data_IF_913205284389
#
_entry.id   IF_913205284389
#
_cell.length_a   1.000
_cell.length_b   1.000
_cell.length_c   1.000
_cell.angle_alpha   90.00
_cell.angle_beta   90.00
_cell.angle_gamma   90.00
#
_symmetry.space_group_name_H-M   'P 1'
#
loop_
_entity.id
_entity.type
_entity.pdbx_description
1 polymer ?
#
# COMPACT_ATOMS: atom_id res chain seq x y z
N UNK A 1 6.23 13.64 6.75
CA UNK A 1 6.71 14.54 7.71
C UNK A 1 7.14 12.99 8.97
N UNK A 2 7.92 13.33 9.75
CA UNK A 2 8.54 12.90 10.76
C UNK A 2 7.46 13.01 11.81
N UNK A 3 7.33 11.92 13.14
CA UNK A 3 6.44 12.07 14.70
C UNK A 3 6.86 13.46 14.64
N UNK A 4 8.08 14.18 15.19
CA UNK A 4 8.70 15.26 15.29
C UNK A 4 7.98 16.78 14.46
N UNK A 5 7.53 16.48 13.30
CA UNK A 5 7.13 17.51 12.49
C UNK A 5 5.74 17.22 12.79
N UNK A 6 5.19 16.13 13.00
CA UNK A 6 3.71 15.97 13.08
C UNK A 6 3.42 16.07 14.92
N UNK A 7 3.93 17.62 15.83
CA UNK A 7 3.96 17.86 16.60
C UNK A 7 3.89 16.96 17.65
N UNK A 8 4.24 15.38 18.29
CA UNK A 8 4.14 15.40 19.18
C UNK A 8 4.84 15.19 20.00
N UNK A 9 4.32 15.09 21.59
CA UNK A 9 4.88 14.69 22.51
C UNK A 9 6.51 14.37 22.05
N UNK A 10 7.52 14.64 22.80
CA UNK A 10 9.27 14.56 22.20
C UNK A 10 9.12 13.93 23.36
N UNK A 11 8.73 12.88 23.95
CA UNK A 11 9.36 11.81 24.87
C UNK A 11 10.20 10.91 23.80
N UNK A 12 11.21 10.19 24.37
CA UNK A 12 12.45 9.64 23.60
C UNK A 12 11.67 8.03 23.19
N UNK A 13 10.72 8.22 22.71
CA UNK A 13 9.96 6.40 22.21
C UNK A 13 10.95 6.54 20.88
N UNK A 14 10.87 5.17 20.11
CA UNK A 14 10.99 4.81 19.09
C UNK A 14 9.99 4.68 18.45
N UNK A 15 9.43 5.08 17.25
CA UNK A 15 8.03 5.21 16.51
C UNK A 15 8.89 4.14 15.37
N UNK A 16 7.63 3.07 15.01
CA UNK A 16 7.53 2.10 14.10
C UNK A 16 6.78 2.99 13.29
N UNK A 17 7.69 3.23 11.30
CA UNK A 17 7.13 3.89 10.26
C UNK A 17 6.23 2.36 9.87
N UNK A 18 5.06 2.23 9.29
CA UNK A 18 3.93 1.79 8.38
C UNK A 18 4.33 2.47 7.12
N UNK A 19 4.52 3.87 6.68
CA UNK A 19 4.58 3.79 5.35
C UNK A 19 3.62 4.53 5.76
N UNK A 20 2.58 5.14 4.72
CA UNK A 20 1.04 5.38 4.40
C UNK A 20 0.58 6.88 5.80
N UNK A 21 2.22 7.15 6.19
CA UNK A 21 1.76 8.66 7.20
C UNK A 21 1.21 7.56 8.46
N UNK A 22 1.09 6.46 8.66
CA UNK A 22 1.02 5.94 9.84
C UNK A 22 2.25 5.10 10.81
N UNK A 23 2.28 6.13 11.80
CA UNK A 23 3.56 5.58 12.90
C UNK A 23 2.87 5.14 14.28
N UNK A 24 3.39 4.28 14.67
CA UNK A 24 3.18 3.52 15.98
C UNK A 24 4.27 3.92 16.92
N UNK A 25 3.79 4.10 18.30
CA UNK A 25 5.09 4.33 19.52
C UNK A 25 5.03 3.00 19.62
N UNK A 26 6.24 2.35 19.95
CA UNK A 26 6.65 1.39 20.13
C UNK A 26 6.90 1.34 21.50
N UNK A 27 6.61 0.09 22.79
CA UNK A 27 7.01 -0.22 23.70
C UNK A 27 8.66 -0.89 24.22
N UNK A 28 8.73 -0.69 25.51
CA UNK A 28 10.36 -0.50 25.58
C UNK A 28 10.99 -1.99 25.36
N UNK A 29 9.93 -3.11 25.32
CA UNK A 29 10.18 -4.34 24.84
C UNK A 29 9.91 -4.55 23.21
N UNK A 30 9.17 -3.94 22.50
CA UNK A 30 9.32 -3.95 21.31
C UNK A 30 10.93 -3.10 20.58
N UNK A 31 10.82 -1.82 21.22
CA UNK A 31 12.33 -0.92 20.76
C UNK A 31 13.42 -1.88 21.70
N UNK A 32 13.87 -3.05 22.09
CA UNK A 32 14.69 -3.09 22.50
C UNK A 32 15.74 -3.57 21.26
N UNK A 33 17.12 -3.33 21.35
CA UNK A 33 18.24 -3.56 20.62
C UNK A 33 17.77 -2.80 18.83
N UNK A 34 16.65 -1.74 18.87
CA UNK A 34 16.74 -1.13 17.61
C UNK A 34 16.91 0.20 18.05
N UNK A 35 17.31 1.24 17.06
CA UNK A 35 17.18 2.61 17.32
C UNK A 35 16.82 3.37 15.53
N UNK A 36 16.90 4.57 16.25
CA UNK A 36 16.14 5.37 14.73
C UNK A 36 16.97 5.16 13.62
N UNK A 37 16.50 5.46 12.44
CA UNK A 37 16.92 4.63 11.02
C UNK A 37 17.05 3.38 10.71
N UNK A 38 16.67 2.43 12.03
CA UNK A 38 16.90 0.78 11.69
C UNK A 38 15.43 0.49 10.89
N UNK A 39 15.92 -0.68 9.56
CA UNK A 39 15.09 -0.95 8.61
C UNK A 39 14.92 -2.25 9.43
N UNK A 40 13.33 -2.07 9.84
CA UNK A 40 12.84 -3.69 10.09
C UNK A 40 11.77 -4.85 9.64
N UNK A 41 11.60 -5.60 10.15
CA UNK A 41 10.84 -6.51 9.79
C UNK A 41 9.69 -6.80 10.92
N UNK A 42 8.26 -6.76 10.61
CA UNK A 42 7.46 -7.07 11.74
C UNK A 42 6.87 -8.65 11.06
N UNK A 43 6.49 -9.26 11.94
CA UNK A 43 6.47 -10.78 11.94
C UNK A 43 5.45 -11.12 12.95
N UNK A 44 4.36 -11.58 13.61
CA UNK A 44 4.04 -12.07 14.34
C UNK A 44 3.86 -11.19 15.58
N UNK A 45 3.69 -9.76 15.20
CA UNK A 45 3.90 -8.47 16.53
C UNK A 45 5.44 -8.71 16.53
N UNK A 46 6.43 -9.18 16.47
CA UNK A 46 8.18 -9.00 16.90
C UNK A 46 8.57 -8.18 15.78
N UNK A 47 9.03 -7.56 15.65
CA UNK A 47 9.95 -6.29 15.19
C UNK A 47 11.30 -7.34 14.97
N UNK A 48 12.26 -7.22 13.81
CA UNK A 48 13.38 -7.79 13.42
C UNK A 48 14.24 -7.03 12.50
N UNK A 49 15.38 -6.51 13.12
CA UNK A 49 16.26 -6.05 12.25
C UNK A 49 16.38 -6.39 10.54
N UNK A 50 16.04 -6.18 9.70
CA UNK A 50 16.29 -6.21 8.22
C UNK A 50 18.26 -6.09 7.65
N UNK A 51 18.57 -7.33 7.98
CA UNK A 51 19.87 -6.64 6.97
C UNK A 51 20.00 -6.34 5.82
N UNK A 52 20.96 -6.00 5.44
CA UNK A 52 20.79 -5.94 4.29
C UNK A 52 20.31 -5.25 3.05
N UNK A 53 19.05 -4.62 3.61
CA UNK A 53 18.09 -4.07 3.18
C UNK A 53 18.39 -2.45 3.06
N UNK A 54 18.41 -1.52 1.95
CA UNK A 54 19.07 -0.32 1.87
C UNK A 54 17.77 0.52 1.54
N UNK A 55 16.77 0.67 1.83
CA UNK A 55 15.43 1.10 1.48
C UNK A 55 14.17 0.23 1.49
N UNK A 56 12.75 0.93 2.93
CA UNK A 56 12.21 0.26 3.26
C UNK A 56 10.91 -0.40 2.00
N UNK A 57 10.79 -1.25 2.03
CA UNK A 57 9.61 -1.20 0.89
C UNK A 57 8.42 -2.00 1.84
N UNK A 58 7.38 -1.36 1.89
CA UNK A 58 5.79 -0.90 2.40
C UNK A 58 5.37 -1.74 1.94
N UNK A 59 5.65 -2.95 2.08
CA UNK A 59 4.42 -4.26 1.85
C UNK A 59 3.34 -4.88 2.61
N UNK A 60 2.22 -4.84 1.95
CA UNK A 60 1.22 -4.67 3.29
C UNK A 60 -0.05 -5.92 2.82
N UNK A 61 -0.56 -6.88 3.35
CA UNK A 61 -1.72 -7.55 2.93
C UNK A 61 -2.98 -6.11 3.49
N UNK A 62 -3.96 -6.75 2.08
CA UNK A 62 -4.69 -5.68 1.87
C UNK A 62 -6.37 -5.84 1.77
N UNK A 63 -7.29 -5.44 2.32
CA UNK A 63 -8.76 -5.83 2.00
C UNK A 63 -9.54 -4.63 0.88
N UNK A 64 -9.75 -4.82 -0.07
CA UNK A 64 -10.40 -3.82 -1.11
C UNK A 64 -11.79 -3.45 -0.48
N UNK A 65 -11.63 -1.96 -0.18
CA UNK A 65 -13.13 -1.74 0.83
C UNK A 65 -13.88 -1.56 -0.50
N UNK A 66 -13.40 -0.50 -1.60
CA UNK A 66 -14.31 0.03 -2.64
C UNK A 66 -13.19 0.30 -4.11
N UNK A 67 -13.84 0.48 -5.45
CA UNK A 67 -13.17 0.96 -6.38
C UNK A 67 -13.44 1.80 -6.79
N UNK A 68 -12.91 3.11 -7.05
CA UNK A 68 -12.98 4.43 -7.16
C UNK A 68 -13.58 4.76 -8.30
N UNK A 69 -12.41 4.16 -9.75
CA UNK A 69 -12.56 4.16 -10.91
C UNK A 69 -11.07 2.91 -11.15
N UNK A 70 -10.84 2.55 -12.35
CA UNK A 70 -10.15 1.71 -12.31
C UNK A 70 -8.96 1.44 -12.31
N UNK A 71 -8.00 2.90 -11.65
CA UNK A 71 -6.59 2.74 -10.70
C UNK A 71 -6.75 3.36 -9.73
N UNK A 72 -8.36 3.59 -9.21
CA UNK A 72 -8.13 4.39 -7.90
C UNK A 72 -9.00 2.97 -6.92
N UNK A 73 -8.31 2.62 -5.46
CA UNK A 73 -8.87 1.57 -4.78
C UNK A 73 -8.68 2.61 -3.46
N UNK A 74 -9.68 2.08 -2.39
CA UNK A 74 -9.88 1.85 -0.87
C UNK A 74 -10.12 1.02 -0.94
N UNK A 75 -8.67 0.58 -0.12
CA UNK A 75 -8.11 -0.75 1.18
C UNK A 75 -8.09 -0.13 2.29
N UNK A 76 -8.56 -1.51 3.08
CA UNK A 76 -7.55 -1.35 4.75
C UNK A 76 -6.42 -2.09 4.56
N UNK A 77 -5.46 -1.45 4.61
CA UNK A 77 -4.22 -2.36 4.96
C UNK A 77 -3.79 -2.93 6.37
N UNK A 78 -3.09 -4.25 6.06
CA UNK A 78 -2.82 -4.76 7.66
C UNK A 78 -1.56 -4.47 7.27
N UNK A 79 -1.49 -3.58 8.55
CA UNK A 79 0.09 -2.97 9.06
C UNK A 79 1.00 -3.46 9.81
N UNK A 80 0.71 -4.22 10.10
CA UNK A 80 1.24 -5.27 11.19
C UNK A 80 0.59 -4.90 12.59
N UNK A 81 1.08 -5.72 13.66
CA UNK A 81 1.52 -5.28 14.99
C UNK A 81 -0.17 -4.80 15.39
N UNK A 82 -1.01 -5.82 14.73
CA UNK A 82 -2.67 -5.40 15.03
C UNK A 82 -3.43 -4.14 14.21
N UNK A 83 -2.34 -3.20 13.94
CA UNK A 83 -2.86 -1.74 13.41
C UNK A 83 -3.69 -2.50 11.98
N UNK A 84 -4.52 -1.24 11.59
CA UNK A 84 -5.38 -0.89 10.15
C UNK A 84 -5.59 0.02 10.02
N UNK A 85 -4.52 0.31 8.60
CA UNK A 85 -4.98 1.78 7.95
C UNK A 85 -6.02 1.97 6.87
N UNK A 86 -6.52 2.50 6.99
CA UNK A 86 -7.83 2.64 5.59
C UNK A 86 -7.09 3.63 5.02
N UNK A 87 -6.60 3.42 3.32
CA UNK A 87 -5.97 4.13 2.47
C UNK A 87 -6.67 4.07 0.94
N UNK A 88 -6.60 5.34 0.58
CA UNK A 88 -6.93 5.54 -0.95
C UNK A 88 -5.39 5.48 -1.73
N UNK A 89 -5.36 4.35 -2.43
CA UNK A 89 -3.95 3.92 -3.52
C UNK A 89 -4.63 4.31 -4.79
N UNK A 90 -3.78 4.98 -5.58
CA UNK A 90 -3.46 5.08 -7.21
C UNK A 90 -2.58 3.81 -7.33
N UNK A 91 -3.29 3.38 -8.79
CA UNK A 91 -2.08 2.38 -9.12
C UNK A 91 -0.88 2.87 -10.15
N UNK A 92 0.40 2.55 -9.71
CA UNK A 92 1.80 3.20 -10.05
C UNK A 92 1.78 2.91 -11.16
N UNK A 93 2.16 4.29 -12.27
CA UNK A 93 2.91 3.86 -13.53
C UNK A 93 1.51 3.74 -14.70
N UNK A 94 0.20 3.78 -14.15
CA UNK A 94 -0.51 3.52 -15.18
C UNK A 94 -1.81 4.60 -15.06
N UNK A 95 -2.30 4.87 -16.44
CA UNK A 95 -3.87 6.21 -16.23
C UNK A 95 -5.04 5.21 -16.46
N UNK A 96 -6.11 5.40 -16.25
CA UNK A 96 -7.37 4.89 -16.56
C UNK A 96 -8.17 6.03 -17.02
N UNK A 97 -9.14 5.85 -18.21
CA UNK A 97 -10.07 6.67 -18.57
C UNK A 97 -10.62 6.71 -17.16
N UNK A 98 -11.48 8.37 -17.02
CA UNK A 98 -12.38 8.78 -16.16
C UNK A 98 -13.43 7.75 -16.10
N UNK A 99 -14.42 7.44 -14.80
CA UNK A 99 -15.38 7.04 -14.81
C UNK A 99 -16.51 7.55 -15.45
N UNK A 100 -16.73 8.72 -16.27
CA UNK A 100 -17.39 9.94 -16.62
C UNK A 100 -17.54 9.21 -18.16
N UNK A 101 -16.83 8.25 -18.66
CA UNK A 101 -16.75 7.59 -19.91
C UNK A 101 -17.25 6.53 -20.08
N UNK A 102 -17.32 5.62 -21.28
CA UNK A 102 -17.86 4.60 -21.53
C UNK A 102 -16.35 3.42 -21.09
N UNK A 103 -15.04 3.55 -21.40
CA UNK A 103 -13.80 3.43 -21.60
C UNK A 103 -13.75 3.47 -20.00
N UNK A 104 -13.25 4.20 -19.41
CA UNK A 104 -13.61 4.51 -17.63
C UNK A 104 -14.55 3.52 -16.83
N UNK A 105 -15.82 3.40 -17.34
CA UNK A 105 -16.75 2.46 -16.73
C UNK A 105 -16.40 0.85 -17.29
N UNK A 106 -15.95 0.74 -17.90
CA UNK A 106 -15.47 -0.75 -18.34
C UNK A 106 -14.20 -0.46 -17.78
N UNK A 107 -13.23 -0.13 -17.12
CA UNK A 107 -11.85 -0.22 -17.25
C UNK A 107 -12.28 -0.35 -15.23
N UNK A 108 -13.65 0.23 -14.79
CA UNK A 108 -13.74 0.12 -13.47
C UNK A 108 -14.77 -1.18 -13.01
N UNK A 109 -15.40 -1.42 -14.17
CA UNK A 109 -15.96 -2.97 -14.25
C UNK A 109 -15.17 -4.12 -14.13
N UNK A 110 -14.29 -4.21 -15.03
CA UNK A 110 -13.14 -4.61 -15.25
C UNK A 110 -12.69 -5.40 -14.09
N UNK A 111 -11.94 -4.29 -13.17
CA UNK A 111 -10.84 -4.49 -12.22
C UNK A 111 -12.31 -4.98 -10.98
N UNK A 112 -13.45 -4.59 -10.98
CA UNK A 112 -13.98 -5.21 -10.23
C UNK A 112 -14.74 -6.66 -10.14
N UNK A 113 -14.56 -7.06 -11.58
CA UNK A 113 -15.22 -8.51 -11.59
C UNK A 113 -13.53 -9.25 -11.48
N UNK A 114 -12.18 -8.66 -11.86
CA UNK A 114 -11.15 -9.38 -11.27
C UNK A 114 -11.15 -9.54 -9.91
N UNK A 115 -11.53 -8.51 -8.94
CA UNK A 115 -10.88 -8.82 -7.65
C UNK A 115 -12.16 -9.10 -6.28
N UNK A 116 -13.60 -9.44 -7.21
CA UNK A 116 -14.87 -10.02 -6.42
C UNK A 116 -14.44 -11.25 -5.88
N UNK A 117 -14.24 -11.54 -4.20
CA UNK A 117 -13.77 -12.28 -3.76
C UNK A 117 -12.69 -12.87 -4.34
N UNK A 118 -11.79 -12.36 -4.22
CA UNK A 118 -10.37 -12.68 -4.20
C UNK A 118 -9.85 -12.72 -1.97
N UNK A 119 -8.54 -13.56 -2.24
CA UNK A 119 -7.85 -12.90 -1.46
C UNK A 119 -7.32 -11.78 -0.77
N UNK A 120 -6.69 -11.47 0.29
CA UNK A 120 -6.29 -9.86 0.51
C UNK A 120 -5.41 -10.14 -0.22
N UNK A 121 -5.43 -8.63 -1.03
CA UNK A 121 -4.15 -8.03 -1.88
C UNK A 121 -3.02 -8.05 -1.26
N UNK A 122 -1.97 -7.95 -1.74
CA UNK A 122 -0.82 -7.72 -1.48
C UNK A 122 -0.59 -6.17 -2.18
N UNK A 123 -0.07 -5.21 -1.21
CA UNK A 123 0.16 -3.75 -1.94
C UNK A 123 1.46 -3.42 -1.61
N UNK A 124 2.36 -2.89 -2.77
CA UNK A 124 3.69 -2.12 -2.21
C UNK A 124 3.23 -0.78 -3.00
N UNK A 125 4.33 -0.08 -1.83
CA UNK A 125 3.81 1.55 -2.04
C UNK A 125 5.02 1.56 -1.61
N UNK A 126 5.51 3.02 -2.03
CA UNK A 126 7.20 3.66 -2.00
C UNK A 126 7.25 5.43 -1.22
N UNK A 127 6.08 5.73 -2.47
CA UNK A 127 5.45 7.04 -1.85
C UNK A 127 3.92 7.69 -1.74
N UNK A 128 3.72 8.59 -1.99
CA UNK A 128 2.28 9.44 -1.71
C UNK A 128 2.56 10.17 -2.65
N UNK A 129 1.61 10.57 -4.18
CA UNK A 129 1.28 11.59 -4.74
C UNK A 129 0.86 12.64 -4.38
N UNK A 130 0.64 14.36 -5.43
CA UNK A 130 0.60 15.20 -5.32
C UNK A 130 -0.74 15.12 -4.58
N UNK A 131 -1.87 14.32 -4.74
CA UNK A 131 -3.45 14.33 -4.07
C UNK A 131 -3.44 13.56 -2.84
N UNK A 132 -2.22 13.67 -1.81
CA UNK A 132 -2.71 12.27 -1.24
C UNK A 132 -3.17 10.84 -0.63
N UNK A 133 -2.77 10.62 -2.35
CA UNK A 133 -3.36 9.09 -2.53
C UNK A 133 -1.55 8.42 -2.71
N UNK A 134 -1.69 7.35 -2.10
CA UNK A 134 -0.69 6.19 -2.23
C UNK A 134 -0.08 5.74 -3.53
N UNK A 135 0.85 6.29 -4.28
CA UNK A 135 0.99 5.23 -5.36
C UNK A 135 1.33 4.03 -4.77
N UNK A 136 0.86 2.97 -5.79
CA UNK A 136 0.92 1.34 -4.99
C UNK A 136 1.19 0.72 -6.48
N UNK A 137 1.75 -0.80 -6.08
CA UNK A 137 2.05 -1.50 -6.72
C UNK A 137 1.08 -2.46 -5.99
N UNK A 138 0.00 -3.12 -6.91
CA UNK A 138 -1.26 -4.10 -6.12
C UNK A 138 -0.94 -5.36 -6.55
N UNK A 139 -0.92 -6.25 -5.95
CA UNK A 139 -1.22 -7.67 -6.77
C UNK A 139 -2.39 -8.57 -6.16
N UNK A 140 -2.96 -9.78 -6.58
CA UNK A 140 -3.61 -10.28 -6.17
C UNK A 140 -3.66 -11.62 -7.12
N UNK A 141 -4.30 -12.86 -6.11
CA UNK A 141 -4.40 -14.24 -6.37
C UNK A 141 -5.48 -14.53 -7.13
N UNK A 142 -5.44 -14.86 -7.95
CA UNK A 142 -6.39 -15.01 -9.09
C UNK A 142 -7.05 -16.62 -8.76
N UNK A 143 -8.38 -17.18 -9.72
CA UNK A 143 -9.26 -18.31 -9.09
C UNK A 143 -8.23 -19.50 -8.77
N UNK A 144 -7.22 -19.70 -9.88
CA UNK A 144 -6.24 -20.47 -9.90
C UNK A 144 -4.90 -20.56 -8.46
N UNK A 145 -5.03 -19.33 -7.89
CA UNK A 145 -4.48 -19.44 -6.92
C UNK A 145 -2.44 -18.60 -7.58
N UNK A 146 -2.66 -18.30 -8.73
CA UNK A 146 -1.93 -17.41 -9.29
C UNK A 146 -1.48 -16.44 -8.85
N UNK A 147 -0.70 -15.90 -8.49
CA UNK A 147 -0.25 -13.56 -8.69
C UNK A 147 -0.68 -13.48 -9.86
N UNK A 148 -0.97 -12.21 -9.71
CA UNK A 148 -1.49 -11.43 -10.60
C UNK A 148 -0.97 -10.09 -10.37
N UNK A 149 -0.22 -9.39 -11.20
CA UNK A 149 0.24 -7.80 -11.00
C UNK A 149 -0.60 -6.69 -11.83
N UNK A 150 -1.98 -6.50 -11.11
CA UNK A 150 -3.38 -5.44 -11.34
C UNK A 150 -2.78 -4.38 -12.61
N UNK A 151 -1.44 -3.76 -11.90
CA UNK A 151 -1.20 -2.23 -13.18
C UNK A 151 -1.00 -3.03 -14.08
N UNK A 152 -0.02 -3.83 -14.07
CA UNK A 152 -0.11 -4.75 -15.99
C UNK A 152 -0.90 -5.00 -16.79
N UNK A 153 -1.29 -6.05 -15.65
CA UNK A 153 -2.98 -6.24 -16.39
C UNK A 153 -3.85 -5.29 -17.32
N UNK A 154 -4.21 -4.10 -16.63
CA UNK A 154 -4.50 -3.30 -17.07
C UNK A 154 -4.18 -2.87 -18.45
N UNK A 155 -2.72 -2.55 -18.20
CA UNK A 155 -2.03 -2.47 -19.36
C UNK A 155 -2.39 -3.63 -20.75
N UNK A 156 -1.99 -4.50 -20.24
CA UNK A 156 -2.23 -5.78 -21.20
C UNK A 156 -3.43 -5.79 -21.84
N UNK A 157 -4.54 -5.54 -21.17
CA UNK A 157 -5.78 -5.45 -21.77
C UNK A 157 -6.66 -4.29 -22.31
N UNK A 158 -5.76 -3.08 -22.32
CA UNK A 158 -6.41 -1.86 -23.09
C UNK A 158 -6.99 -1.26 -22.36
N UNK A 159 -7.28 -1.18 -20.65
CA UNK A 159 -8.01 -0.37 -19.84
C UNK A 159 -7.20 0.27 -19.34
N UNK A 160 -5.91 0.74 -19.70
CA UNK A 160 -4.95 1.66 -18.83
C UNK A 160 -3.94 1.85 -20.11
N UNK A 161 -3.35 3.14 -20.21
CA UNK A 161 -2.13 3.95 -20.45
C UNK A 161 -1.07 3.78 -19.70
N UNK A 162 0.18 3.68 -20.34
CA UNK A 162 1.12 4.13 -19.34
C UNK A 162 1.18 5.82 -18.92
N UNK A 163 1.93 5.63 -17.82
CA UNK A 163 2.26 7.19 -17.06
C UNK A 163 3.43 7.06 -16.34
N UNK A 164 4.06 7.74 -16.90
CA UNK A 164 5.68 8.28 -16.57
C UNK A 164 6.03 8.38 -15.10
N UNK A 165 6.06 8.34 -14.01
CA UNK A 165 6.55 8.40 -13.20
C UNK A 165 7.06 9.92 -13.07
N UNK A 166 6.29 10.68 -12.21
CA UNK A 166 6.73 12.39 -12.01
C UNK A 166 7.96 12.14 -10.47
#
# INVERSE_FOLDING_TARGET
ASPEEAGWPGDARLFFDHGFRFYQALDPEQSRGLKAGDIVRAAGGVLTKASGVKKPGFTYAARLKKIIDGDTLWVGLSAGLGGIARQKLRLRGIDCPETSTPEGLAAKKFVESLLKNVPPLTVCSSKNDKYDRYEADVFFEDKSGKEVFLNNLLLETGHAVPMPDN
#
